data_IF_127937774860
#
_entry.id   IF_127937774860
#
_cell.length_a   1.000
_cell.length_b   1.000
_cell.length_c   1.000
_cell.angle_alpha   90.00
_cell.angle_beta   90.00
_cell.angle_gamma   90.00
#
_symmetry.space_group_name_H-M   'P 1'
#
loop_
_entity.id
_entity.type
_entity.pdbx_description
1 polymer ?
#
# COMPACT_ATOMS: atom_id res chain seq x y z
N UNK A 1 12.14 16.34 -12.72
CA UNK A 1 12.33 15.31 -13.34
C UNK A 1 12.92 14.51 -12.29
N UNK A 2 13.14 14.61 -10.68
CA UNK A 2 13.25 14.07 -9.95
C UNK A 2 12.14 13.99 -9.31
N UNK A 3 11.09 15.04 -9.16
CA UNK A 3 9.67 14.59 -8.26
C UNK A 3 8.88 14.15 -9.37
N UNK A 4 8.96 13.84 -10.81
CA UNK A 4 7.86 12.60 -11.26
C UNK A 4 8.83 11.31 -11.33
N UNK A 5 10.00 11.29 -11.34
CA UNK A 5 10.45 9.92 -10.68
C UNK A 5 9.87 9.73 -9.41
N UNK A 6 9.92 10.67 -8.22
CA UNK A 6 9.03 10.01 -7.33
C UNK A 6 7.69 9.65 -7.21
N UNK A 7 6.91 11.05 -7.89
CA UNK A 7 5.64 10.61 -8.11
C UNK A 7 4.91 9.06 -8.58
N UNK A 8 6.14 8.80 -10.38
CA UNK A 8 5.77 7.63 -10.85
C UNK A 8 6.08 6.33 -10.10
N UNK A 9 6.73 6.26 -8.77
CA UNK A 9 7.28 5.15 -8.35
C UNK A 9 5.85 4.13 -7.76
N UNK A 10 4.40 4.49 -7.56
CA UNK A 10 3.20 3.54 -7.28
C UNK A 10 3.33 3.24 -8.19
N UNK A 11 3.35 3.80 -9.48
CA UNK A 11 2.45 2.94 -10.92
C UNK A 11 3.50 2.04 -11.34
N UNK A 12 4.68 2.36 -10.93
CA UNK A 12 5.89 1.63 -11.44
C UNK A 12 6.41 0.33 -10.75
N UNK A 13 5.90 0.53 -9.27
CA UNK A 13 5.59 -0.97 -8.34
C UNK A 13 4.39 -1.72 -9.20
N UNK A 14 2.94 -1.27 -9.77
CA UNK A 14 2.39 -2.20 -10.20
C UNK A 14 2.74 -2.57 -11.41
N UNK A 15 3.24 -1.79 -12.13
CA UNK A 15 3.91 -2.59 -13.65
C UNK A 15 4.90 -3.39 -13.33
N UNK A 16 5.68 -3.53 -12.19
CA UNK A 16 6.55 -4.25 -12.06
C UNK A 16 5.99 -5.95 -11.07
N UNK A 17 5.12 -5.62 -10.93
CA UNK A 17 3.78 -7.14 -10.35
C UNK A 17 3.65 -7.52 -11.55
N UNK A 18 2.55 -6.47 -12.06
CA UNK A 18 2.06 -7.06 -13.26
C UNK A 18 2.85 -7.61 -14.25
N UNK A 19 3.95 -7.26 -14.92
CA UNK A 19 5.17 -8.04 -15.53
C UNK A 19 5.86 -9.22 -15.26
N UNK A 20 5.94 -9.39 -14.15
CA UNK A 20 6.04 -10.45 -13.40
C UNK A 20 5.29 -11.71 -13.60
N UNK A 21 3.83 -11.21 -13.00
CA UNK A 21 2.89 -12.06 -13.48
C UNK A 21 2.34 -12.70 -14.62
N UNK A 22 2.70 -11.51 -15.51
CA UNK A 22 1.88 -11.71 -17.02
C UNK A 22 3.10 -13.22 -17.25
N UNK A 23 4.48 -12.16 -17.54
CA UNK A 23 5.38 -12.72 -17.79
C UNK A 23 6.67 -13.83 -17.39
N UNK A 24 6.06 -14.26 -15.84
CA UNK A 24 6.48 -15.28 -15.37
C UNK A 24 8.71 -15.13 -15.50
N UNK A 25 8.78 -13.83 -15.68
CA UNK A 25 9.96 -13.28 -15.75
C UNK A 25 10.54 -13.17 -14.23
N UNK A 26 11.58 -13.42 -13.75
CA UNK A 26 11.91 -13.75 -12.26
C UNK A 26 12.39 -12.06 -12.04
N UNK A 27 11.68 -11.20 -11.19
CA UNK A 27 12.45 -10.23 -10.73
C UNK A 27 13.48 -10.15 -10.14
N UNK A 28 14.41 -9.59 -10.08
CA UNK A 28 16.04 -9.36 -9.60
C UNK A 28 15.99 -9.32 -7.90
N UNK A 29 16.78 -9.49 -7.34
CA UNK A 29 16.85 -9.62 -5.92
C UNK A 29 17.21 -8.28 -5.72
N UNK A 30 17.56 -7.50 -5.70
CA UNK A 30 17.47 -5.85 -5.41
C UNK A 30 16.07 -5.18 -5.39
N UNK A 31 15.32 -6.08 -6.11
CA UNK A 31 13.37 -5.41 -6.18
C UNK A 31 13.15 -6.31 -4.89
N UNK A 32 12.97 -6.98 -3.94
CA UNK A 32 12.99 -7.63 -2.96
C UNK A 32 13.69 -7.24 -1.90
N UNK A 33 14.62 -6.47 -2.12
CA UNK A 33 15.35 -5.93 -0.92
C UNK A 33 14.78 -4.40 -0.14
N UNK A 34 14.66 -3.87 0.74
CA UNK A 34 14.20 -3.05 1.14
C UNK A 34 14.81 -1.42 0.91
N UNK A 35 14.13 -0.65 0.12
CA UNK A 35 14.45 0.16 -0.49
C UNK A 35 15.36 -0.18 -1.69
N UNK A 36 15.10 -1.04 -2.24
CA UNK A 36 15.85 -1.52 -3.80
C UNK A 36 14.34 -1.38 -5.10
N UNK A 37 13.65 -1.10 -4.90
CA UNK A 37 12.45 -0.16 -5.24
C UNK A 37 12.71 0.50 -6.04
N UNK A 38 13.44 1.11 -6.36
CA UNK A 38 14.53 2.58 -7.06
C UNK A 38 13.64 2.88 -8.36
N UNK A 39 13.63 4.09 -9.04
CA UNK A 39 12.72 4.29 -10.32
C UNK A 39 13.82 3.85 -11.50
N UNK A 40 15.12 3.46 -11.27
CA UNK A 40 16.21 2.71 -11.90
C UNK A 40 16.22 1.18 -11.99
N UNK A 41 15.97 1.00 -11.03
CA UNK A 41 15.85 -0.92 -10.79
C UNK A 41 14.73 -1.12 -11.47
N UNK A 42 13.62 -0.86 -11.01
CA UNK A 42 12.02 -0.53 -11.73
C UNK A 42 12.16 -0.70 -13.34
N UNK A 43 12.65 0.76 -13.62
CA UNK A 43 12.74 0.73 -14.89
C UNK A 43 13.99 -0.45 -15.97
N UNK A 44 15.01 -0.61 -15.21
CA UNK A 44 15.57 -1.60 -15.58
C UNK A 44 15.15 -3.12 -15.78
N UNK A 45 14.49 -3.45 -15.16
CA UNK A 45 13.34 -4.78 -14.91
C UNK A 45 12.55 -4.61 -16.25
N UNK A 46 11.76 -4.02 -16.23
CA UNK A 46 10.79 -3.10 -17.30
C UNK A 46 10.87 -2.96 -18.52
N UNK A 47 12.22 -3.14 -18.86
CA UNK A 47 13.04 -2.83 -19.92
C UNK A 47 12.78 -1.04 -20.25
N UNK A 48 12.76 -0.45 -19.47
CA UNK A 48 12.21 1.10 -19.65
C UNK A 48 14.02 1.83 -19.46
N UNK A 49 13.78 3.19 -20.04
CA UNK A 49 14.78 4.36 -20.01
C UNK A 49 14.79 4.42 -19.25
N UNK A 50 15.91 4.57 -18.19
CA UNK A 50 16.24 5.22 -16.72
C UNK A 50 16.15 6.75 -16.39
N UNK A 51 16.29 7.29 -17.78
CA UNK A 51 16.48 8.78 -17.75
C UNK A 51 14.41 9.38 -18.20
N UNK A 52 14.29 9.84 -17.28
CA UNK A 52 12.39 10.23 -17.58
C UNK A 52 12.91 10.87 -19.19
N UNK A 53 13.67 11.89 -19.26
CA UNK A 53 13.44 12.74 -20.76
C UNK A 53 13.24 11.74 -21.80
N UNK A 54 14.05 10.40 -21.69
CA UNK A 54 13.80 9.45 -22.58
C UNK A 54 12.63 9.07 -23.02
N UNK A 55 11.76 9.02 -22.07
CA UNK A 55 10.55 8.47 -21.83
C UNK A 55 9.65 9.36 -22.30
N UNK A 56 9.40 10.85 -22.29
CA UNK A 56 8.65 11.65 -22.41
C UNK A 56 9.31 12.23 -23.85
N UNK A 57 10.16 11.98 -24.22
CA UNK A 57 10.95 12.38 -25.59
C UNK A 57 10.24 12.48 -26.80
N UNK A 58 8.50 12.70 -26.65
CA UNK A 58 8.01 11.94 -27.46
C UNK A 58 7.33 13.47 -28.26
N UNK A 59 7.17 13.91 -29.35
CA UNK A 59 6.25 15.16 -29.65
C UNK A 59 4.72 14.83 -28.81
N UNK A 60 4.27 13.59 -29.67
CA UNK A 60 2.94 13.37 -29.22
C UNK A 60 2.30 13.55 -27.35
N UNK A 61 3.65 12.81 -26.76
CA UNK A 61 3.70 12.60 -25.54
C UNK A 61 3.26 14.22 -24.85
N UNK A 62 4.05 14.82 -25.34
CA UNK A 62 4.25 16.09 -25.23
C UNK A 62 2.75 17.63 -25.22
N UNK A 63 2.29 16.81 -26.37
CA UNK A 63 1.35 17.19 -27.17
C UNK A 63 0.23 16.88 -25.55
N UNK A 64 -0.07 15.49 -25.48
CA UNK A 64 -1.17 15.14 -24.47
C UNK A 64 -1.31 15.75 -23.07
N UNK A 65 0.56 16.08 -22.47
CA UNK A 65 0.92 16.73 -21.43
C UNK A 65 0.29 18.09 -21.01
N UNK A 66 0.58 18.84 -22.21
CA UNK A 66 0.08 20.03 -22.48
C UNK A 66 -1.53 20.41 -22.74
N UNK A 67 -1.82 19.42 -23.19
CA UNK A 67 -3.42 19.32 -23.12
C UNK A 67 -3.84 19.09 -21.86
N UNK A 68 -3.46 18.33 -20.96
CA UNK A 68 -4.12 18.01 -19.78
C UNK A 68 -3.73 19.30 -18.61
N UNK A 69 -2.62 19.37 -18.57
CA UNK A 69 -2.47 20.82 -17.84
C UNK A 69 -2.90 22.33 -18.29
N UNK A 70 -3.78 21.92 -19.78
CA UNK A 70 -4.78 23.09 -20.08
C UNK A 70 -6.76 23.09 -19.54
N UNK A 71 -6.40 21.75 -18.73
CA UNK A 71 -7.91 21.47 -18.47
C UNK A 71 -8.11 22.52 -17.45
N UNK A 72 -9.68 22.68 -17.68
CA UNK A 72 -10.24 23.73 -16.73
C UNK A 72 -9.80 23.45 -15.36
N UNK A 73 -9.70 22.05 -15.20
CA UNK A 73 -10.40 21.80 -13.94
C UNK A 73 -8.52 21.68 -12.92
N UNK A 74 -7.80 21.64 -13.60
CA UNK A 74 -6.24 21.66 -13.27
C UNK A 74 -5.77 22.75 -13.31
N UNK A 75 -6.71 24.24 -14.39
CA UNK A 75 -6.20 25.40 -14.07
C UNK A 75 -6.97 25.99 -12.94
N UNK A 76 -8.10 25.61 -12.35
CA UNK A 76 -8.78 26.16 -11.58
C UNK A 76 -7.98 25.85 -9.72
N UNK A 77 -7.03 24.31 -10.04
CA UNK A 77 -6.41 23.99 -9.10
C UNK A 77 -5.33 24.65 -8.73
N UNK A 78 -4.66 24.77 -10.03
CA UNK A 78 -3.42 25.61 -9.58
C UNK A 78 -3.56 27.35 -9.27
N UNK A 79 -4.71 27.68 -9.69
CA UNK A 79 -5.44 29.21 -8.96
C UNK A 79 -5.78 29.44 -7.49
N UNK A 80 -5.82 27.63 -6.83
CA UNK A 80 -6.15 27.73 -5.53
C UNK A 80 -7.84 27.26 -5.30
N UNK A 81 -7.90 27.00 -6.19
CA UNK A 81 -9.41 25.87 -5.79
C UNK A 81 -9.37 24.24 -5.52
N UNK A 82 -9.70 24.23 -4.22
CA UNK A 82 -9.50 22.59 -3.95
C UNK A 82 -9.82 21.78 -4.78
N UNK A 83 -9.54 20.94 -5.37
CA UNK A 83 -9.77 19.72 -6.16
C UNK A 83 -10.53 18.90 -5.58
N UNK A 84 -11.83 18.52 -5.37
CA UNK A 84 -11.45 16.65 -5.18
C UNK A 84 -10.78 15.72 -5.80
N UNK A 85 -9.74 15.63 -5.35
CA UNK A 85 -8.66 14.62 -5.92
C UNK A 85 -8.60 13.43 -5.22
N UNK A 86 -9.53 12.45 -6.07
CA UNK A 86 -9.20 11.38 -5.70
C UNK A 86 -7.56 10.96 -5.50
N UNK A 87 -6.76 10.81 -3.87
CA UNK A 87 -5.72 10.62 -3.81
C UNK A 87 -5.70 9.02 -4.10
N UNK A 88 -5.08 8.90 -5.59
CA UNK A 88 -4.51 7.22 -5.54
C UNK A 88 -2.88 7.68 -5.50
N UNK A 89 -2.37 6.51 -4.91
CA UNK A 89 -2.84 5.41 -4.95
C UNK A 89 -3.95 5.43 -3.32
N UNK A 90 -4.99 4.66 -3.33
CA UNK A 90 -5.33 4.30 -2.06
C UNK A 90 -4.38 3.91 -1.00
N UNK A 91 -4.92 4.87 0.54
CA UNK A 91 -3.30 4.10 1.60
C UNK A 91 -3.47 2.39 1.73
N UNK A 92 -2.18 2.04 0.77
CA UNK A 92 -1.70 0.21 1.38
C UNK A 92 -2.95 0.11 2.57
N UNK A 93 -3.23 -1.04 2.52
CA UNK A 93 -3.94 -1.68 4.06
C UNK A 93 -2.34 -2.30 4.60
N UNK A 94 -2.14 -1.33 5.50
CA UNK A 94 -1.23 -1.63 6.44
C UNK A 94 -1.45 -2.18 8.29
N UNK A 95 -1.01 -3.32 9.02
CA UNK A 95 -0.94 -3.96 9.58
C UNK A 95 -0.67 -2.86 10.76
N UNK A 96 -1.35 -3.25 12.03
CA UNK A 96 -1.08 -1.97 13.22
C UNK A 96 0.40 -1.94 13.50
N UNK A 97 0.92 -0.72 13.88
CA UNK A 97 2.18 -1.08 14.46
C UNK A 97 2.54 -1.81 15.60
N UNK A 98 3.39 -2.39 15.97
CA UNK A 98 3.27 -3.43 17.30
C UNK A 98 4.27 -2.10 18.21
N UNK A 99 3.60 -2.17 19.56
CA UNK A 99 4.59 -1.17 20.46
C UNK A 99 6.21 -1.90 20.61
N UNK A 100 7.15 -0.67 20.97
CA UNK A 100 8.51 -1.45 20.76
C UNK A 100 8.46 -1.87 22.56
N UNK A 101 7.55 -1.15 23.73
CA UNK A 101 7.28 -2.42 24.67
C UNK A 101 6.06 -2.75 24.60
N UNK A 102 6.18 -4.26 25.22
CA UNK A 102 5.08 -5.49 25.32
C UNK A 102 4.34 -5.36 26.69
N UNK A 103 5.50 -4.39 27.49
CA UNK A 103 4.47 -4.87 29.05
C UNK A 103 3.00 -4.41 29.15
N UNK A 104 2.77 -2.69 28.72
CA UNK A 104 1.35 -2.95 28.15
C UNK A 104 0.50 -3.57 27.77
N UNK A 105 0.74 -4.08 26.74
CA UNK A 105 0.07 -5.34 25.92
C UNK A 105 0.31 -6.16 26.50
N UNK A 106 0.60 -6.60 27.24
CA UNK A 106 0.96 -8.54 28.37
C UNK A 106 0.22 -8.05 29.00
N UNK A 107 -0.18 -6.71 30.20
CA UNK A 107 -1.10 -6.21 31.11
C UNK A 107 -2.41 -6.29 30.48
N UNK A 108 -2.74 -5.38 29.15
CA UNK A 108 -4.04 -5.70 28.93
C UNK A 108 -4.40 -7.42 28.40
N UNK A 109 -3.44 -7.99 28.14
CA UNK A 109 -3.99 -9.27 27.76
C UNK A 109 -4.37 -10.24 28.71
N UNK A 110 -3.37 -10.09 29.92
CA UNK A 110 -3.17 -10.62 31.29
C UNK A 110 -4.98 -10.50 31.67
N UNK A 111 -5.24 -9.52 31.80
CA UNK A 111 -6.91 -8.75 32.17
C UNK A 111 -7.84 -9.39 31.31
N UNK A 112 -7.81 -9.72 30.11
CA UNK A 112 -8.83 -10.47 29.24
C UNK A 112 -9.67 -11.03 29.54
N UNK A 113 -10.78 -11.20 29.18
CA UNK A 113 -12.04 -12.45 29.50
C UNK A 113 -12.75 -12.78 28.45
N UNK A 114 -12.66 -13.64 28.10
CA UNK A 114 -13.11 -14.25 26.87
C UNK A 114 -15.22 -13.53 27.15
N UNK A 115 -15.53 -13.20 26.18
CA UNK A 115 -17.43 -12.11 26.50
C UNK A 115 -18.19 -13.89 25.86
N UNK A 116 -17.38 -15.16 25.16
CA UNK A 116 -18.07 -15.73 24.45
C UNK A 116 -17.65 -17.33 25.45
N UNK A 117 -17.41 -17.02 26.24
CA UNK A 117 -17.19 -18.01 27.43
C UNK A 117 -17.23 -18.14 28.98
N UNK A 118 -18.60 -18.82 29.16
CA UNK A 118 -18.39 -19.16 30.79
C UNK A 118 -17.19 -19.66 31.70
N UNK A 119 -16.96 -20.15 30.90
CA UNK A 119 -15.17 -20.80 31.66
C UNK A 119 -14.46 -19.07 31.84
N UNK A 120 -13.19 -19.29 32.43
CA UNK A 120 -12.39 -18.52 32.10
C UNK A 120 -11.22 -18.70 31.02
N UNK A 121 -11.57 -18.61 30.30
CA UNK A 121 -10.81 -19.33 29.06
C UNK A 121 -9.70 -17.61 28.71
N UNK A 122 -8.59 -18.10 29.28
CA UNK A 122 -7.45 -17.39 28.96
C UNK A 122 -6.62 -17.39 27.74
N UNK A 123 -7.33 -16.63 26.24
CA UNK A 123 -6.58 -17.64 25.20
C UNK A 123 -6.57 -16.17 24.06
N UNK A 124 -6.18 -14.64 24.93
CA UNK A 124 -6.03 -14.30 23.86
C UNK A 124 -5.45 -13.73 22.89
N UNK A 125 -5.65 -13.24 21.66
CA UNK A 125 -5.09 -12.38 20.49
C UNK A 125 -5.47 -11.61 20.10
N UNK A 126 -4.36 -10.77 19.74
CA UNK A 126 -4.49 -9.69 19.09
C UNK A 126 -4.81 -9.68 17.52
N UNK A 127 -5.76 -8.86 16.84
CA UNK A 127 -6.07 -8.80 15.24
C UNK A 127 -4.81 -6.87 14.35
N UNK A 128 -4.15 -8.24 13.98
CA UNK A 128 -3.25 -6.99 13.17
C UNK A 128 -4.01 -6.01 12.47
N UNK A 129 -5.12 -5.94 11.64
CA UNK A 129 -5.63 -5.52 10.86
C UNK A 129 -6.64 -4.86 12.01
N UNK A 130 -6.79 -4.69 12.64
CA UNK A 130 -7.97 -3.78 13.57
C UNK A 130 -7.54 -3.17 14.98
N UNK A 131 -6.15 -4.41 15.32
CA UNK A 131 -5.70 -3.76 17.08
C UNK A 131 -6.78 -4.29 18.20
N UNK A 132 -8.02 -5.23 17.66
CA UNK A 132 -8.75 -5.15 18.95
C UNK A 132 -7.84 -6.91 19.51
N UNK A 133 -8.25 -6.87 20.80
CA UNK A 133 -7.88 -8.21 21.33
C UNK A 133 -9.30 -9.20 21.31
N UNK A 134 -9.44 -10.45 21.00
CA UNK A 134 -10.08 -11.38 20.66
C UNK A 134 -9.45 -12.63 21.12
N UNK A 135 -10.63 -13.66 21.81
CA UNK A 135 -10.27 -15.32 21.71
C UNK A 135 -9.63 -15.54 20.86
N UNK A 136 -8.63 -16.60 20.96
CA UNK A 136 -8.54 -17.46 19.36
C UNK A 136 -9.03 -18.93 19.53
N UNK A 137 -9.61 -19.10 20.40
CA UNK A 137 -10.41 -20.01 20.44
C UNK A 137 -11.44 -20.01 19.40
N UNK A 138 -11.74 -21.30 18.61
CA UNK A 138 -12.43 -20.79 17.08
C UNK A 138 -14.11 -20.90 17.90
N UNK A 139 -14.53 -22.04 18.70
CA UNK A 139 -15.86 -22.10 19.20
C UNK A 139 -15.95 -20.81 19.95
N UNK A 140 -15.59 -19.92 20.97
CA UNK A 140 -15.74 -18.45 20.88
C UNK A 140 -15.98 -18.00 20.01
N UNK A 141 -15.97 -18.38 18.25
CA UNK A 141 -15.92 -17.17 17.62
C UNK A 141 -17.20 -17.76 16.31
N UNK A 142 -17.08 -18.73 16.57
CA UNK A 142 -18.82 -19.28 16.01
C UNK A 142 -19.93 -18.47 16.50
N UNK A 143 -20.12 -17.67 15.41
CA UNK A 143 -21.13 -17.12 15.35
C UNK A 143 -22.26 -18.10 14.93
N UNK A 144 -23.23 -18.93 15.74
CA UNK A 144 -24.58 -19.56 15.44
C UNK A 144 -24.96 -18.99 14.18
N UNK A 145 -24.92 -19.69 13.20
CA UNK A 145 -25.42 -19.12 11.90
C UNK A 145 -27.20 -19.60 12.37
N UNK A 146 -28.13 -19.28 13.09
CA UNK A 146 -29.32 -19.88 13.19
C UNK A 146 -29.53 -19.39 11.34
N UNK A 147 -30.66 -20.54 11.14
CA UNK A 147 -31.06 -21.12 10.34
C UNK A 147 -32.47 -20.03 9.94
#
# INVERSE_FOLDING_TARGET
>A
WKYVQYATLPFLRCCVLFYHYLTDITAPTILTELGGDTFSNMCAYLDLTQHPKGLFNSSRVMTLIKRWCSHEEVASYLSGTPLQVIHEPLPVNHLIDLPADYSELINTVSTFTCPNSDEDSRNPCMCLVCGEILCSQSYCRQTELNK
#
